data_IF_661644903603
#
_entry.id   IF_661644903603
#
_cell.length_a   1.000
_cell.length_b   1.000
_cell.length_c   1.000
_cell.angle_alpha   90.00
_cell.angle_beta   90.00
_cell.angle_gamma   90.00
#
_symmetry.space_group_name_H-M   'P 1'
#
loop_
_entity.id
_entity.type
_entity.pdbx_description
1 polymer ?
#
# COMPACT_ATOMS: atom_id res chain seq x y z
N UNK A 1 -24.55 10.43 -11.85
CA UNK A 1 -23.30 10.69 -12.82
C UNK A 1 -22.06 10.01 -12.21
N UNK A 2 -21.39 9.26 -12.72
CA UNK A 2 -20.12 8.42 -12.17
C UNK A 2 -18.97 8.85 -11.41
N UNK A 3 -19.29 8.67 -9.94
CA UNK A 3 -18.09 8.85 -8.74
C UNK A 3 -17.03 7.98 -9.07
N UNK A 4 -16.31 8.31 -9.76
CA UNK A 4 -15.00 7.78 -9.86
C UNK A 4 -14.51 6.35 -10.19
N UNK A 5 -14.29 6.41 -11.88
CA UNK A 5 -13.81 5.49 -12.64
C UNK A 5 -12.08 5.91 -11.78
N UNK A 6 -11.23 5.20 -10.78
CA UNK A 6 -10.08 4.84 -10.63
C UNK A 6 -9.80 4.41 -12.03
N UNK A 7 -9.01 5.47 -12.21
CA UNK A 7 -7.96 5.39 -13.29
C UNK A 7 -7.60 3.85 -13.34
N UNK A 8 -6.97 2.93 -14.53
CA UNK A 8 -6.31 1.84 -14.53
C UNK A 8 -4.88 1.90 -14.11
N UNK A 9 -4.18 1.46 -13.39
CA UNK A 9 -1.97 2.17 -13.29
C UNK A 9 -1.95 0.95 -13.68
N UNK A 10 -1.31 0.96 -15.02
CA UNK A 10 -0.44 -0.62 -15.27
C UNK A 10 0.08 -1.05 -14.20
N UNK A 11 0.28 -2.63 -14.84
CA UNK A 11 1.26 -3.10 -13.43
C UNK A 11 2.41 -3.65 -13.88
N UNK A 12 2.97 -4.03 -15.61
CA UNK A 12 3.94 -4.30 -16.24
C UNK A 12 4.97 -3.70 -15.66
N UNK A 13 4.75 -2.41 -15.58
CA UNK A 13 6.20 -1.29 -15.11
C UNK A 13 6.73 -1.24 -14.06
N UNK A 14 5.86 -1.76 -12.86
CA UNK A 14 5.80 -1.54 -11.74
C UNK A 14 6.11 -3.28 -10.92
N UNK A 15 6.69 -4.12 -11.71
CA UNK A 15 6.94 -5.79 -11.62
C UNK A 15 7.63 -5.39 -11.11
N UNK A 16 8.16 -6.25 -9.65
CA UNK A 16 9.57 -6.37 -8.90
C UNK A 16 9.57 -8.22 -8.81
N UNK A 17 10.63 -8.73 -9.05
CA UNK A 17 10.88 -9.79 -8.60
C UNK A 17 12.09 -9.74 -7.74
N UNK A 18 12.33 -10.64 -6.89
CA UNK A 18 13.61 -11.39 -5.86
C UNK A 18 14.64 -11.41 -7.02
N UNK A 19 14.75 -11.69 -8.10
CA UNK A 19 15.60 -12.73 -8.83
C UNK A 19 15.01 -11.59 -10.39
N UNK A 20 16.31 -11.08 -10.98
CA UNK A 20 16.43 -10.07 -12.09
C UNK A 20 15.96 -10.61 -13.79
N UNK A 21 16.36 -11.60 -13.60
CA UNK A 21 16.35 -12.81 -14.55
C UNK A 21 14.67 -13.34 -14.78
N UNK A 22 14.23 -13.51 -13.85
CA UNK A 22 12.41 -13.84 -13.82
C UNK A 22 11.98 -12.72 -14.10
N UNK A 23 12.16 -11.59 -14.00
CA UNK A 23 11.47 -10.24 -14.15
C UNK A 23 10.69 -10.15 -15.80
N UNK A 24 11.48 -10.68 -16.38
CA UNK A 24 11.49 -10.56 -18.01
C UNK A 24 9.90 -10.92 -18.21
N UNK A 25 9.67 -12.20 -17.77
CA UNK A 25 8.50 -13.43 -18.08
C UNK A 25 7.30 -12.51 -17.04
N UNK A 26 7.48 -12.21 -16.22
CA UNK A 26 6.28 -11.73 -14.97
C UNK A 26 6.08 -10.17 -16.26
N UNK A 27 6.95 -9.15 -16.59
CA UNK A 27 6.92 -8.07 -17.06
C UNK A 27 5.68 -8.55 -18.35
N UNK A 28 6.35 -9.98 -18.93
CA UNK A 28 5.30 -9.69 -20.43
C UNK A 28 4.02 -10.08 -19.67
N UNK A 29 3.79 -10.87 -18.77
CA UNK A 29 2.45 -11.63 -18.29
C UNK A 29 1.35 -10.24 -17.89
N UNK A 30 2.09 -9.39 -17.27
CA UNK A 30 1.78 -8.21 -16.89
C UNK A 30 0.92 -7.18 -18.03
N UNK A 31 2.17 -7.19 -18.83
CA UNK A 31 1.57 -6.45 -20.07
C UNK A 31 0.39 -7.12 -20.76
N UNK A 32 0.09 -7.90 -21.17
CA UNK A 32 -0.76 -8.91 -21.62
C UNK A 32 -2.33 -8.72 -20.79
N UNK A 33 -2.02 -8.70 -19.07
CA UNK A 33 -3.08 -7.83 -18.66
C UNK A 33 -3.24 -6.67 -18.62
N UNK A 34 -2.56 -5.95 -19.05
CA UNK A 34 -2.51 -4.41 -19.04
C UNK A 34 -3.22 -3.73 -20.01
N UNK A 35 -2.51 -4.53 -21.19
CA UNK A 35 -3.52 -4.27 -22.38
C UNK A 35 -4.72 -4.53 -22.94
N UNK A 36 -4.92 -6.22 -22.04
CA UNK A 36 -6.28 -6.11 -22.34
C UNK A 36 -7.06 -5.99 -21.33
N UNK A 37 -7.10 -5.05 -19.98
CA UNK A 37 -7.76 -3.98 -19.66
C UNK A 37 -7.82 -2.97 -19.61
N UNK A 38 -6.94 -2.55 -20.84
CA UNK A 38 -6.89 -1.04 -21.29
C UNK A 38 -8.59 -1.39 -22.34
N UNK A 39 -7.92 -2.27 -23.15
CA UNK A 39 -9.42 -3.07 -24.31
C UNK A 39 -10.29 -3.07 -23.75
N UNK A 40 -10.90 -2.89 -22.35
CA UNK A 40 -11.89 -2.83 -21.49
C UNK A 40 -12.14 -4.85 -21.22
N UNK A 41 -11.48 -5.93 -21.69
CA UNK A 41 -11.61 -6.81 -21.48
C UNK A 41 -11.79 -7.06 -19.84
N UNK A 42 -12.82 -8.28 -19.86
CA UNK A 42 -12.72 -8.58 -18.04
C UNK A 42 -12.16 -9.56 -18.21
N UNK A 43 -10.70 -9.87 -17.20
CA UNK A 43 -9.94 -10.69 -17.24
C UNK A 43 -9.35 -10.95 -15.53
N UNK A 44 -10.15 -9.71 -14.65
CA UNK A 44 -10.33 -10.33 -13.30
C UNK A 44 -11.25 -10.83 -12.81
N UNK A 45 -11.22 -12.36 -12.49
CA UNK A 45 -11.97 -12.79 -11.54
C UNK A 45 -12.61 -12.78 -10.21
N UNK A 46 -12.14 -11.44 -9.43
CA UNK A 46 -12.23 -10.75 -8.57
C UNK A 46 -12.81 -9.38 -8.06
N UNK A 47 -13.94 -9.49 -7.26
CA UNK A 47 -14.43 -8.16 -7.27
C UNK A 47 -13.64 -7.16 -6.25
N UNK A 48 -12.73 -8.14 -5.37
CA UNK A 48 -12.50 -7.19 -4.27
C UNK A 48 -11.15 -6.44 -4.31
N UNK A 49 -10.97 -5.22 -3.74
CA UNK A 49 -10.72 -3.99 -4.10
C UNK A 49 -8.90 -4.65 -3.78
N UNK A 50 -7.97 -3.98 -4.69
CA UNK A 50 -6.27 -4.13 -4.20
C UNK A 50 -6.37 -5.74 -4.65
N UNK A 51 -6.85 -6.92 -5.03
CA UNK A 51 -6.96 -8.05 -5.50
C UNK A 51 -6.96 -8.45 -6.93
N UNK A 52 -5.98 -9.08 -7.28
CA UNK A 52 -6.40 -9.38 -9.17
C UNK A 52 -6.19 -10.97 -9.35
N UNK A 53 -7.30 -11.29 -9.80
CA UNK A 53 -7.06 -13.17 -10.02
C UNK A 53 -7.53 -13.20 -11.32
N UNK A 54 -6.08 -14.15 -12.06
CA UNK A 54 -6.24 -14.38 -13.21
C UNK A 54 -6.67 -15.84 -13.32
N UNK A 55 -7.26 -16.11 -14.83
CA UNK A 55 -7.18 -17.45 -15.29
C UNK A 55 -6.30 -17.89 -15.84
N UNK A 56 -5.13 -18.65 -15.61
CA UNK A 56 -3.96 -19.03 -16.52
C UNK A 56 -4.06 -19.56 -17.80
N UNK A 57 -5.36 -20.20 -18.04
CA UNK A 57 -5.84 -21.03 -19.12
C UNK A 57 -6.21 -19.48 -20.67
N UNK A 58 -6.54 -18.28 -19.88
CA UNK A 58 -6.85 -17.46 -20.82
C UNK A 58 -5.59 -17.04 -21.29
N UNK A 59 -4.43 -16.87 -20.24
CA UNK A 59 -3.42 -16.00 -20.40
C UNK A 59 -3.12 -15.82 -22.21
N UNK A 60 -2.82 -17.26 -22.73
CA UNK A 60 -2.40 -17.04 -23.59
C UNK A 60 -3.10 -17.08 -25.48
N UNK A 61 -4.42 -17.15 -24.93
CA UNK A 61 -5.75 -16.43 -25.95
C UNK A 61 -5.53 -15.20 -25.83
N UNK A 62 -5.35 -14.57 -24.69
CA UNK A 62 -5.14 -13.07 -24.90
C UNK A 62 -4.03 -12.59 -25.54
N UNK A 63 -2.75 -13.27 -25.11
CA UNK A 63 -1.62 -12.86 -26.26
C UNK A 63 -1.57 -13.18 -27.22
N UNK A 64 -2.43 -14.16 -27.79
CA UNK A 64 -2.41 -14.46 -29.09
C UNK A 64 -3.70 -13.33 -29.66
N UNK A 65 -4.92 -12.53 -29.09
CA UNK A 65 -5.54 -11.35 -29.36
C UNK A 65 -5.00 -10.39 -29.90
N UNK A 66 -3.59 -9.92 -28.63
CA UNK A 66 -3.20 -9.16 -28.56
C UNK A 66 -1.44 -9.00 -29.60
N UNK A 67 -1.70 -9.77 -30.37
CA UNK A 67 -0.49 -10.27 -31.11
C UNK A 67 1.12 -10.08 -30.11
N UNK A 68 0.79 -10.74 -29.04
CA UNK A 68 1.95 -10.85 -27.77
C UNK A 68 2.28 -11.77 -28.10
N UNK A 69 3.52 -12.39 -27.71
CA UNK A 69 4.40 -13.56 -27.95
C UNK A 69 3.30 -14.33 -26.67
N UNK A 70 3.69 -16.03 -26.82
CA UNK A 70 2.87 -16.41 -25.67
C UNK A 70 3.92 -16.89 -24.71
N UNK A 71 3.12 -16.96 -23.80
CA UNK A 71 4.42 -17.05 -22.54
C UNK A 71 4.37 -18.47 -22.12
N UNK A 72 5.41 -19.15 -21.60
CA UNK A 72 5.32 -21.03 -20.75
C UNK A 72 4.91 -20.09 -19.55
N UNK A 73 3.64 -21.26 -19.17
CA UNK A 73 2.52 -21.22 -18.18
C UNK A 73 3.47 -21.75 -16.93
N UNK A 74 4.39 -23.01 -16.97
CA UNK A 74 4.89 -23.38 -16.00
C UNK A 74 6.17 -22.44 -15.38
N UNK A 75 7.06 -21.87 -16.62
CA UNK A 75 8.30 -20.97 -15.94
C UNK A 75 7.46 -19.74 -15.25
N UNK A 76 6.24 -19.77 -15.72
CA UNK A 76 5.94 -18.15 -15.82
C UNK A 76 5.49 -18.50 -14.12
N UNK A 77 4.78 -19.95 -13.60
CA UNK A 77 4.42 -20.00 -12.04
C UNK A 77 5.31 -20.19 -11.72
N UNK A 78 6.60 -20.56 -11.28
CA UNK A 78 7.67 -20.63 -11.10
C UNK A 78 8.27 -19.15 -10.82
N UNK A 79 7.80 -17.81 -11.38
CA UNK A 79 8.69 -16.82 -11.29
C UNK A 79 7.60 -15.56 -10.62
N UNK A 80 6.33 -15.77 -10.92
CA UNK A 80 5.09 -15.86 -9.75
C UNK A 80 5.75 -16.27 -8.20
N UNK A 81 6.30 -16.77 -8.29
CA UNK A 81 6.17 -17.33 -6.35
C UNK A 81 7.66 -16.60 -6.05
N UNK A 82 8.40 -15.71 -6.95
CA UNK A 82 9.31 -15.09 -7.20
C UNK A 82 9.12 -13.19 -6.60
N UNK A 83 7.92 -12.65 -7.29
CA UNK A 83 7.46 -11.86 -7.01
C UNK A 83 7.09 -10.83 -6.09
N UNK A 84 8.16 -9.54 -5.53
CA UNK A 84 8.07 -8.96 -4.65
C UNK A 84 6.56 -7.60 -4.79
N UNK A 85 6.25 -7.61 -6.14
CA UNK A 85 5.52 -6.68 -6.75
C UNK A 85 4.72 -7.10 -7.82
N UNK A 86 3.20 -7.67 -8.17
CA UNK A 86 2.51 -7.91 -7.54
C UNK A 86 2.65 -9.14 -6.48
N UNK A 87 2.65 -9.47 -5.89
CA UNK A 87 2.82 -9.68 -4.31
C UNK A 87 1.34 -11.07 -4.52
N UNK A 88 1.97 -12.18 -5.20
CA UNK A 88 1.29 -13.85 -5.64
C UNK A 88 0.94 -14.38 -4.11
N UNK A 89 -0.40 -14.57 -4.60
CA UNK A 89 -0.86 -15.21 -2.80
C UNK A 89 -1.34 -16.49 -3.61
N UNK A 90 -0.84 -17.23 -4.66
CA UNK A 90 -0.75 -18.34 -5.04
C UNK A 90 -2.41 -18.82 -5.44
N UNK A 91 -2.25 -20.38 -6.23
CA UNK A 91 -3.25 -20.93 -6.74
C UNK A 91 -4.50 -20.67 -5.51
N UNK A 92 -5.81 -20.37 -6.47
CA UNK A 92 -7.04 -20.60 -5.63
C UNK A 92 -7.84 -20.78 -6.56
N UNK A 93 -9.18 -21.90 -6.06
CA UNK A 93 -10.63 -22.15 -6.83
C UNK A 93 -11.64 -21.11 -6.44
N UNK A 94 -11.81 -20.46 -7.51
CA UNK A 94 -12.98 -19.13 -7.10
C UNK A 94 -14.39 -19.42 -8.20
N UNK A 95 -15.09 -19.23 -7.47
CA UNK A 95 -16.19 -18.87 -8.20
C UNK A 95 -16.41 -17.25 -9.29
N UNK A 96 -16.21 -17.73 -10.62
CA UNK A 96 -16.05 -16.46 -11.28
C UNK A 96 -17.01 -15.76 -11.66
N UNK A 97 -17.19 -14.63 -11.67
CA UNK A 97 -18.21 -14.12 -12.04
C UNK A 97 -18.19 -13.89 -13.62
N UNK A 98 -17.03 -14.02 -13.86
CA UNK A 98 -16.94 -13.85 -15.36
C UNK A 98 -17.48 -14.95 -16.12
N UNK A 99 -17.65 -15.95 -15.61
CA UNK A 99 -18.30 -17.09 -16.06
C UNK A 99 -19.01 -17.40 -15.35
N UNK A 100 -20.20 -17.30 -15.49
CA UNK A 100 -21.47 -17.05 -14.77
C UNK A 100 -21.94 -18.22 -13.05
N UNK A 101 -20.44 -17.34 -12.73
CA UNK A 101 -20.28 -18.34 -11.36
C UNK A 101 -20.06 -20.08 -11.85
N UNK A 102 -19.42 -20.47 -12.26
CA UNK A 102 -18.77 -21.35 -12.67
C UNK A 102 -17.36 -21.51 -11.53
N UNK A 103 -17.04 -22.64 -11.52
CA UNK A 103 -15.95 -22.93 -10.31
C UNK A 103 -14.21 -22.92 -11.45
N UNK A 104 -13.34 -21.85 -11.10
CA UNK A 104 -12.16 -21.71 -12.05
C UNK A 104 -11.09 -21.77 -10.98
N UNK A 105 -9.96 -21.96 -11.26
CA UNK A 105 -8.71 -22.16 -10.95
C UNK A 105 -7.85 -20.89 -11.34
N UNK A 106 -7.77 -19.59 -10.67
CA UNK A 106 -7.19 -19.08 -10.55
C UNK A 106 -5.66 -18.74 -10.02
N UNK A 107 -4.80 -17.42 -10.57
CA UNK A 107 -3.74 -17.20 -10.03
C UNK A 107 -4.39 -15.81 -9.25
N UNK A 108 -3.92 -16.03 -7.86
CA UNK A 108 -4.63 -14.70 -7.34
C UNK A 108 -3.11 -13.45 -6.57
N UNK A 109 -3.47 -12.14 -7.08
CA UNK A 109 -2.13 -11.77 -6.48
C UNK A 109 -3.10 -10.01 -5.62
N UNK A 110 -2.13 -10.01 -4.65
CA UNK A 110 -2.20 -8.63 -4.20
C UNK A 110 -1.66 -7.55 -4.36
N UNK A 111 -2.46 -6.61 -4.89
CA UNK A 111 -1.86 -5.24 -5.24
C UNK A 111 -1.79 -4.14 -3.75
N UNK A 112 -0.31 -3.79 -3.93
CA UNK A 112 -0.31 -2.91 -2.84
C UNK A 112 -1.46 -1.82 -2.83
N UNK A 113 -2.18 -1.94 -1.59
CA UNK A 113 -3.25 -0.74 -1.59
C UNK A 113 -2.10 0.29 -0.76
N UNK A 114 -1.61 1.24 -0.92
CA UNK A 114 -1.91 2.17 0.35
C UNK A 114 -2.95 2.38 1.42
N UNK A 115 -2.66 0.70 2.07
CA UNK A 115 -4.01 0.44 2.60
C UNK A 115 -4.08 2.04 3.83
N UNK A 116 -4.46 3.03 3.65
CA UNK A 116 -4.62 3.78 4.48
C UNK A 116 -5.11 3.61 5.88
N UNK A 117 -5.29 2.47 6.07
CA UNK A 117 -6.11 1.85 7.50
C UNK A 117 -5.10 1.00 7.97
N UNK A 118 -3.89 0.36 7.84
CA UNK A 118 -2.85 -0.39 8.82
C UNK A 118 -2.30 1.36 9.23
N UNK A 119 -2.60 1.60 10.01
CA UNK A 119 -1.85 2.88 11.10
C UNK A 119 -0.36 2.42 10.90
N UNK A 120 0.34 2.87 10.70
CA UNK A 120 2.04 2.83 10.55
C UNK A 120 2.05 2.37 11.81
N UNK A 121 2.50 1.57 12.29
CA UNK A 121 3.15 1.21 13.84
C UNK A 121 4.09 2.12 14.14
N UNK A 122 3.76 3.03 15.68
CA UNK A 122 5.08 3.71 15.89
C UNK A 122 6.28 3.03 15.59
N UNK A 123 6.85 3.64 15.43
CA UNK A 123 8.78 2.97 15.40
C UNK A 123 9.21 3.26 16.83
N UNK A 124 10.01 2.90 17.32
CA UNK A 124 10.91 3.45 18.06
C UNK A 124 11.29 4.80 17.75
N UNK A 125 11.58 5.04 16.65
CA UNK A 125 12.79 6.19 15.89
C UNK A 125 11.67 7.15 16.20
N UNK A 126 9.95 7.23 16.36
CA UNK A 126 9.35 8.14 15.96
C UNK A 126 8.74 8.19 17.52
N UNK A 127 8.68 7.36 18.22
CA UNK A 127 8.61 7.92 19.86
C UNK A 127 9.70 8.44 20.36
N UNK A 128 10.87 8.09 20.31
CA UNK A 128 11.90 8.95 20.59
C UNK A 128 12.24 10.27 20.32
N UNK A 129 11.75 10.66 18.80
CA UNK A 129 11.69 11.83 18.35
C UNK A 129 10.28 12.86 18.99
N UNK A 130 9.22 11.53 19.55
CA UNK A 130 7.94 12.51 19.89
C UNK A 130 8.87 12.69 21.21
N UNK A 131 9.47 11.86 22.26
CA UNK A 131 9.86 12.00 23.77
C UNK A 131 10.47 14.00 23.40
N UNK A 132 11.62 13.67 22.60
CA UNK A 132 12.99 14.30 22.59
C UNK A 132 12.06 15.86 22.10
N UNK A 133 11.47 15.55 21.34
CA UNK A 133 10.49 17.42 20.35
C UNK A 133 9.44 17.68 21.60
N UNK A 134 9.43 16.74 22.23
CA UNK A 134 8.23 17.03 23.41
C UNK A 134 9.01 18.38 24.86
N UNK A 135 10.27 17.13 25.01
CA UNK A 135 11.10 17.95 25.78
C UNK A 135 11.84 19.27 25.66
N UNK A 136 12.02 19.54 24.32
CA UNK A 136 12.65 20.43 23.50
C UNK A 136 10.79 21.67 23.73
N UNK A 137 10.05 21.52 23.78
CA UNK A 137 9.20 22.72 23.47
C UNK A 137 9.03 22.63 25.04
N UNK A 138 8.72 21.80 25.87
CA UNK A 138 8.52 22.53 27.59
C UNK A 138 9.89 22.96 28.00
N UNK A 139 11.25 22.79 27.47
CA UNK A 139 12.10 23.55 27.80
C UNK A 139 11.98 24.87 27.51
N UNK A 140 11.15 25.18 26.02
CA UNK A 140 11.41 26.80 25.64
C UNK A 140 10.55 27.40 26.12
N UNK A 141 9.30 26.48 27.07
CA UNK A 141 7.86 27.35 27.31
C UNK A 141 8.43 27.87 28.35
N UNK A 142 9.44 26.94 29.72
CA UNK A 142 9.48 27.18 30.75
C UNK A 142 10.26 28.52 30.93
N UNK A 143 11.64 28.45 29.84
CA UNK A 143 12.07 29.15 30.16
C UNK A 143 11.36 30.23 29.67
N UNK A 144 10.66 30.83 28.89
CA UNK A 144 9.94 31.73 28.46
C UNK A 144 9.03 32.22 29.70
N UNK A 145 8.11 31.57 30.06
CA UNK A 145 7.50 31.96 31.62
C UNK A 145 8.36 32.83 32.47
N UNK A 146 9.62 31.84 32.68
CA UNK A 146 10.90 32.46 33.77
C UNK A 146 11.38 33.57 33.32
N UNK A 147 11.41 33.85 31.92
CA UNK A 147 11.81 35.30 31.19
C UNK A 147 10.30 36.42 31.59
N UNK A 148 9.45 35.80 31.75
CA UNK A 148 7.99 37.00 31.27
C UNK A 148 8.14 37.77 33.01
N UNK A 149 8.36 37.17 34.15
CA UNK A 149 8.49 37.52 35.26
C UNK A 149 9.47 39.01 35.24
N UNK A 150 9.75 39.61 34.27
CA UNK A 150 10.38 40.66 34.05
C UNK A 150 10.00 42.00 32.78
N UNK A 151 9.70 41.07 32.04
CA UNK A 151 9.23 41.97 30.83
C UNK A 151 7.94 41.53 30.26
N UNK A 152 7.13 42.82 30.09
CA UNK A 152 5.70 42.97 30.19
C UNK A 152 5.24 42.80 28.56
N UNK A 153 6.29 42.88 27.78
CA UNK A 153 5.73 42.53 25.95
C UNK A 153 5.92 41.12 25.69
N UNK A 154 5.71 40.33 26.50
CA UNK A 154 5.52 39.01 26.73
C UNK A 154 4.36 37.96 27.11
N UNK A 155 2.75 38.61 25.99
CA UNK A 155 1.49 38.44 26.73
C UNK A 155 1.51 36.55 26.00
N UNK A 156 1.46 35.40 26.71
CA UNK A 156 1.13 34.22 26.04
C UNK A 156 -0.41 34.21 26.67
N UNK A 157 -0.87 34.29 25.13
CA UNK A 157 -2.66 34.04 25.46
C UNK A 157 -2.68 32.20 25.80
N UNK A 158 -4.05 32.47 26.54
CA UNK A 158 -4.19 31.19 26.96
C UNK A 158 -4.20 29.80 25.73
N UNK A 159 -4.54 30.29 24.10
CA UNK A 159 -4.74 29.80 23.62
C UNK A 159 -3.23 29.07 23.23
N UNK A 160 -2.57 29.89 23.02
CA UNK A 160 -0.90 29.52 22.85
C UNK A 160 -0.53 28.12 23.89
N UNK A 161 -0.91 28.02 25.13
CA UNK A 161 -0.74 26.94 26.14
C UNK A 161 -1.55 26.20 25.99
N UNK A 162 -2.93 26.24 25.31
CA UNK A 162 -3.84 25.07 24.45
C UNK A 162 -3.54 24.39 23.84
N UNK A 163 -2.58 25.21 22.76
CA UNK A 163 -1.81 23.86 22.13
C UNK A 163 -0.98 23.49 21.90
N UNK A 164 0.04 24.26 22.92
CA UNK A 164 0.89 23.29 23.18
C UNK A 164 0.58 21.87 24.13
N UNK A 165 -0.03 22.26 24.82
CA UNK A 165 -0.95 21.14 25.94
C UNK A 165 -1.61 19.99 25.29
N UNK A 166 -2.39 20.34 23.65
CA UNK A 166 -2.76 19.39 22.81
C UNK A 166 -1.51 19.17 21.84
N UNK A 167 -0.55 19.44 21.42
CA UNK A 167 0.86 19.13 21.02
C UNK A 167 1.15 18.00 21.65
N UNK A 168 1.54 18.28 23.15
CA UNK A 168 2.44 17.04 23.79
C UNK A 168 1.37 16.14 24.03
N UNK A 169 0.08 16.67 24.13
CA UNK A 169 -0.93 15.01 24.72
C UNK A 169 -1.06 14.24 23.38
N UNK A 170 -0.49 14.85 22.13
CA UNK A 170 -0.40 13.56 20.38
C UNK A 170 0.35 12.79 21.01
N UNK A 171 1.45 14.09 21.12
CA UNK A 171 3.04 13.05 20.88
C UNK A 171 3.44 12.18 22.31
N UNK A 172 2.49 12.49 22.87
CA UNK A 172 2.73 11.27 24.49
C UNK A 172 1.80 9.98 23.76
N UNK A 173 0.59 10.41 23.62
CA UNK A 173 -0.45 9.27 23.09
C UNK A 173 0.49 8.28 22.04
N UNK A 174 1.66 8.82 20.89
CA UNK A 174 2.38 8.01 19.77
C UNK A 174 3.52 7.37 20.70
N UNK A 175 3.54 7.70 21.87
CA UNK A 175 4.30 7.39 22.80
C UNK A 175 4.15 6.06 23.42
N UNK A 176 2.75 5.99 23.87
CA UNK A 176 2.15 4.91 24.53
C UNK A 176 1.66 4.09 24.10
N UNK A 177 1.20 4.56 22.94
CA UNK A 177 1.03 3.19 21.55
C UNK A 177 2.20 2.26 21.03
N UNK A 178 3.28 3.06 21.05
CA UNK A 178 4.82 2.07 21.30
C UNK A 178 5.16 1.31 22.36
N UNK A 179 4.66 1.69 23.48
CA UNK A 179 5.00 1.15 24.69
C UNK A 179 3.83 -0.09 24.49
N UNK A 180 2.36 0.33 24.83
CA UNK A 180 1.73 -1.18 24.77
C UNK A 180 2.18 -1.81 23.66
N UNK A 181 2.79 -1.45 22.06
CA UNK A 181 2.90 -2.73 21.12
C UNK A 181 3.91 -3.47 21.63
N UNK A 182 5.34 -2.97 22.00
CA UNK A 182 6.02 -3.68 22.63
C UNK A 182 6.28 -4.56 23.53
N UNK A 183 5.43 -3.92 24.69
CA UNK A 183 4.92 -5.27 25.82
C UNK A 183 4.73 -6.26 25.38
#
# INVERSE_FOLDING_TARGET
>A
MNTELIQYVPIAPRVQSKYRELVGICVLFFEIVDRSVYLSVKINHVQRKGCLAICPDQINDLANELQLKPINLQELKNALENLIYPKFSGEKTIHSPIWNNAEVTVWEFQLNQIDRVEEMKTTYTDASLCIDSSLGALRVWRKSLEASTGDKDVIYNNNDLIFLLQDLEHKLEKVQRYVEDTE
#
